data_IF_847303187969
#
_entry.id   IF_847303187969
#
_cell.length_a   1.000
_cell.length_b   1.000
_cell.length_c   1.000
_cell.angle_alpha   90.00
_cell.angle_beta   90.00
_cell.angle_gamma   90.00
#
_symmetry.space_group_name_H-M   'P 1'
#
loop_
_entity.id
_entity.type
_entity.pdbx_description
1 polymer ?
#
# COMPACT_ATOMS: atom_id res chain seq x y z
N UNK A 1 -17.64 -5.23 15.25
CA UNK A 1 -17.38 -5.40 14.16
C UNK A 1 -17.44 -5.30 12.67
N UNK A 2 -16.82 -4.25 11.87
CA UNK A 2 -17.27 -3.47 10.57
C UNK A 2 -16.09 -4.51 9.65
N UNK A 3 -15.71 -5.95 9.94
CA UNK A 3 -14.77 -6.28 8.61
C UNK A 3 -15.86 -7.01 7.48
N UNK A 4 -16.82 -6.83 8.12
CA UNK A 4 -17.87 -7.99 6.77
C UNK A 4 -18.06 -6.17 6.01
N UNK A 5 -18.81 -5.40 6.65
CA UNK A 5 -19.44 -4.36 5.59
C UNK A 5 -18.82 -3.97 4.96
N UNK A 6 -17.16 -3.72 5.57
CA UNK A 6 -16.22 -2.81 4.67
C UNK A 6 -15.71 -3.61 3.09
N UNK A 7 -15.99 -4.69 3.13
CA UNK A 7 -15.72 -5.73 2.25
C UNK A 7 -16.60 -5.60 1.23
N UNK A 8 -18.05 -5.04 0.98
CA UNK A 8 -18.81 -4.93 0.05
C UNK A 8 -18.60 -4.36 -1.06
N UNK A 9 -18.74 -4.76 -2.02
CA UNK A 9 -18.43 -4.23 -3.65
C UNK A 9 -19.06 -2.75 -3.41
N UNK A 10 -20.25 -2.33 -2.75
CA UNK A 10 -20.39 -0.68 -3.51
C UNK A 10 -19.31 0.24 -2.22
N UNK A 11 -18.84 -0.24 -1.27
CA UNK A 11 -17.90 0.09 -0.26
C UNK A 11 -16.45 0.41 -0.90
N UNK A 12 -16.10 -0.55 -1.52
CA UNK A 12 -14.77 -0.78 -2.64
C UNK A 12 -15.35 0.28 -3.58
N UNK A 13 -15.97 0.23 -3.72
CA UNK A 13 -16.38 1.30 -5.43
C UNK A 13 -16.28 2.96 -5.30
N UNK A 14 -16.58 3.65 -3.58
CA UNK A 14 -16.57 4.21 -2.85
C UNK A 14 -15.23 4.75 -2.36
N UNK A 15 -14.41 3.67 -1.64
CA UNK A 15 -12.86 3.70 -1.77
C UNK A 15 -12.03 4.74 -2.33
N UNK A 16 -12.19 4.62 -3.72
CA UNK A 16 -11.40 5.24 -4.70
C UNK A 16 -11.90 6.24 -5.14
N UNK A 17 -12.71 6.89 -4.92
CA UNK A 17 -13.46 8.07 -5.17
C UNK A 17 -13.29 8.99 -3.57
N UNK A 18 -13.41 8.46 -2.50
CA UNK A 18 -12.72 9.06 -1.57
C UNK A 18 -11.16 9.28 -1.00
N UNK A 19 -10.32 8.67 -1.80
CA UNK A 19 -8.81 8.90 -1.45
C UNK A 19 -8.19 10.02 -3.01
N UNK A 20 -9.66 9.94 -3.57
CA UNK A 20 -9.01 11.07 -3.86
C UNK A 20 -9.64 12.70 -3.35
N UNK A 21 -9.85 12.57 -2.66
CA UNK A 21 -10.34 13.63 -1.81
C UNK A 21 -9.48 14.06 -1.04
N UNK A 22 -8.70 15.77 -1.12
CA UNK A 22 -7.72 16.22 -0.53
C UNK A 22 -8.06 16.45 1.02
N UNK A 23 -8.91 16.54 1.31
CA UNK A 23 -8.82 16.89 3.04
C UNK A 23 -8.69 15.32 3.75
N UNK A 24 -9.80 14.78 2.98
CA UNK A 24 -9.56 13.16 3.53
C UNK A 24 -8.13 12.25 3.19
N UNK A 25 -7.25 12.70 2.23
CA UNK A 25 -6.42 12.17 2.27
C UNK A 25 -5.40 12.89 3.39
N UNK A 26 -5.37 14.25 3.37
CA UNK A 26 -4.77 14.80 4.56
C UNK A 26 -4.73 13.99 5.89
N UNK A 27 -6.13 13.70 6.04
CA UNK A 27 -6.48 13.51 7.95
C UNK A 27 -6.02 12.32 7.95
N UNK A 28 -6.01 11.26 6.78
CA UNK A 28 -5.64 10.06 6.87
C UNK A 28 -4.01 9.72 6.71
N UNK A 29 -3.18 10.76 6.46
CA UNK A 29 -1.76 10.92 6.34
C UNK A 29 -1.42 11.20 7.50
N UNK A 30 -1.80 12.20 7.77
CA UNK A 30 -1.92 12.50 9.70
C UNK A 30 -1.85 11.24 10.76
N UNK A 31 -2.90 10.37 10.11
CA UNK A 31 -3.16 9.53 11.44
C UNK A 31 -2.43 8.27 11.11
N UNK A 32 -2.12 8.13 9.82
CA UNK A 32 -1.41 6.57 10.09
C UNK A 32 0.40 7.23 10.70
N UNK A 33 0.52 8.33 10.39
CA UNK A 33 2.07 8.97 10.95
C UNK A 33 1.85 9.16 11.99
N UNK A 34 0.72 9.28 12.85
CA UNK A 34 0.78 9.58 14.54
C UNK A 34 0.85 8.55 14.75
N UNK A 35 -0.08 7.43 14.30
CA UNK A 35 0.26 5.78 15.22
C UNK A 35 1.12 5.27 14.93
N UNK A 36 2.07 5.72 13.76
CA UNK A 36 3.50 4.99 13.58
C UNK A 36 4.51 5.54 14.88
N UNK A 37 4.27 6.52 15.06
CA UNK A 37 5.08 7.46 16.25
C UNK A 37 5.19 6.71 18.04
N UNK A 38 3.50 6.01 17.80
CA UNK A 38 3.73 5.22 18.96
C UNK A 38 3.95 3.61 18.91
N UNK A 39 3.95 2.66 18.10
CA UNK A 39 4.25 1.55 17.96
C UNK A 39 4.95 1.04 16.83
N UNK A 40 5.42 -0.09 17.01
CA UNK A 40 5.79 -0.72 15.42
C UNK A 40 4.44 -0.50 14.08
N UNK A 41 4.67 -0.46 13.34
CA UNK A 41 4.26 -1.00 12.14
C UNK A 41 4.41 -1.66 10.90
N UNK A 42 3.15 -2.01 10.38
CA UNK A 42 3.32 -3.06 8.93
C UNK A 42 1.96 -2.20 8.38
N UNK A 43 1.99 -1.71 7.52
CA UNK A 43 1.41 -0.91 6.52
C UNK A 43 1.33 -1.23 4.97
N UNK A 44 0.02 -1.49 4.45
CA UNK A 44 0.37 -1.93 3.28
C UNK A 44 -1.10 -0.64 2.50
N UNK A 45 -0.69 -0.78 1.15
CA UNK A 45 -0.77 -0.08 0.14
C UNK A 45 -0.40 0.40 -1.50
N UNK A 46 -0.75 1.61 -1.49
CA UNK A 46 0.00 1.37 -2.95
C UNK A 46 1.06 2.78 -2.78
N UNK A 47 1.31 3.83 -1.92
CA UNK A 47 1.93 4.84 -1.67
C UNK A 47 2.31 4.77 -0.78
N UNK A 48 2.46 3.40 0.43
CA UNK A 48 2.95 3.56 1.72
C UNK A 48 4.51 3.73 1.85
N UNK A 49 5.14 3.46 0.74
CA UNK A 49 6.69 3.53 1.08
C UNK A 49 7.05 4.70 0.45
N UNK A 50 6.09 5.43 -0.34
CA UNK A 50 6.67 6.44 -1.51
C UNK A 50 6.26 8.14 -0.56
N UNK A 51 4.87 7.85 0.11
CA UNK A 51 4.10 9.23 0.21
C UNK A 51 4.22 8.93 1.58
N UNK A 52 2.99 7.96 2.25
CA UNK A 52 2.81 7.83 3.69
C UNK A 52 3.84 7.58 4.28
N UNK A 53 4.94 6.90 4.17
CA UNK A 53 6.10 6.59 5.19
C UNK A 53 7.65 6.43 4.23
N UNK A 54 7.93 8.05 3.91
CA UNK A 54 9.58 7.56 3.02
C UNK A 54 10.37 7.01 3.69
N UNK A 55 10.37 7.80 4.78
CA UNK A 55 11.09 6.88 6.20
C UNK A 55 11.44 5.93 6.43
N UNK A 56 9.84 4.67 5.98
CA UNK A 56 10.22 3.26 6.64
C UNK A 56 11.68 2.53 6.66
N UNK A 57 12.00 1.76 7.83
CA UNK A 57 12.81 1.27 7.89
C UNK A 57 13.24 0.19 6.92
N UNK A 58 11.80 -0.57 6.37
CA UNK A 58 12.12 -1.41 5.25
C UNK A 58 10.70 -1.18 4.56
N UNK A 59 10.80 -1.11 3.07
CA UNK A 59 10.11 -0.71 2.23
C UNK A 59 10.28 -2.47 1.32
N UNK A 60 9.02 -2.71 0.70
CA UNK A 60 8.69 -3.97 0.37
C UNK A 60 7.50 -3.99 -1.04
N UNK A 61 8.40 -3.80 -2.30
CA UNK A 61 7.23 -3.50 -3.38
C UNK A 61 7.40 -5.15 -3.93
N UNK A 62 5.89 -5.33 -3.48
CA UNK A 62 5.43 -6.86 -4.14
C UNK A 62 4.82 -6.75 -5.31
N UNK A 63 5.78 -8.08 -6.44
CA UNK A 63 5.08 -8.20 -7.73
C UNK A 63 4.96 -9.66 -7.60
N UNK A 64 3.37 -10.02 -8.76
CA UNK A 64 3.26 -11.03 -8.99
C UNK A 64 2.84 -10.84 -10.91
N UNK A 65 3.12 -11.83 -11.64
CA UNK A 65 2.18 -12.53 -12.52
C UNK A 65 0.80 -12.20 -12.43
N UNK A 66 0.35 -11.39 -13.38
CA UNK A 66 -0.95 -10.94 -13.66
C UNK A 66 -2.42 -12.37 -13.33
N UNK A 67 -1.96 -13.38 -14.24
CA UNK A 67 -3.06 -14.49 -14.17
C UNK A 67 -2.62 -15.00 -12.85
N UNK A 68 -1.65 -15.27 -11.97
CA UNK A 68 -1.42 -16.14 -10.80
C UNK A 68 -2.02 -14.80 -9.48
N UNK A 69 -1.98 -13.46 -10.05
CA UNK A 69 -2.64 -12.85 -8.76
C UNK A 69 -4.39 -12.76 -9.07
N UNK A 70 -4.89 -12.91 -10.09
CA UNK A 70 -6.02 -13.65 -10.54
C UNK A 70 -6.69 -14.12 -10.01
N UNK A 71 -5.81 -15.72 -10.15
CA UNK A 71 -6.50 -16.80 -9.27
C UNK A 71 -6.40 -16.91 -7.73
N UNK A 72 -5.26 -16.24 -7.50
CA UNK A 72 -5.53 -15.77 -5.43
C UNK A 72 -6.52 -15.37 -5.42
N UNK A 73 -6.72 -14.10 -5.95
CA UNK A 73 -7.93 -13.47 -5.67
C UNK A 73 -9.46 -14.53 -5.95
N UNK A 74 -9.87 -14.57 -6.95
CA UNK A 74 -10.70 -15.85 -7.38
C UNK A 74 -11.01 -16.94 -5.99
N UNK A 75 -9.72 -17.42 -5.89
CA UNK A 75 -9.85 -18.48 -4.44
C UNK A 75 -10.45 -17.67 -3.49
N UNK A 76 -9.78 -16.62 -2.97
CA UNK A 76 -10.28 -15.67 -1.96
C UNK A 76 -11.75 -15.33 -1.83
N UNK A 77 -11.96 -15.40 -2.90
CA UNK A 77 -13.98 -14.92 -3.36
C UNK A 77 -14.71 -16.05 -3.28
N UNK A 78 -13.59 -17.60 -3.49
CA UNK A 78 -14.44 -18.58 -3.21
C UNK A 78 -15.20 -18.91 -5.01
N UNK A 79 -15.00 -17.85 -5.96
CA UNK A 79 -15.10 -18.30 -7.65
C UNK A 79 -14.24 -19.18 -8.16
N UNK A 80 -14.95 -19.13 -8.94
CA UNK A 80 -13.96 -20.50 -9.85
C UNK A 80 -13.02 -19.92 -10.39
N UNK A 81 -11.70 -20.46 -10.92
CA UNK A 81 -10.75 -20.22 -11.29
C UNK A 81 -10.52 -21.02 -12.98
N UNK A 82 -11.57 -20.80 -13.75
CA UNK A 82 -11.21 -21.41 -15.16
C UNK A 82 -10.51 -20.48 -16.14
N UNK A 83 -10.08 -20.32 -17.40
CA UNK A 83 -9.42 -19.82 -18.06
C UNK A 83 -9.78 -18.33 -18.33
N UNK A 84 -11.54 -18.39 -18.48
CA UNK A 84 -12.37 -17.48 -19.08
C UNK A 84 -12.39 -16.73 -17.64
N UNK A 85 -13.11 -16.82 -16.29
CA UNK A 85 -12.78 -16.25 -15.21
C UNK A 85 -11.89 -15.57 -15.04
N UNK A 86 -10.37 -16.30 -14.92
CA UNK A 86 -9.25 -15.68 -15.03
C UNK A 86 -8.75 -14.38 -15.58
N UNK A 87 -9.15 -14.73 -16.68
CA UNK A 87 -8.51 -13.72 -18.03
C UNK A 87 -9.49 -12.60 -17.93
N UNK A 88 -10.95 -12.69 -16.89
CA UNK A 88 -11.42 -10.72 -16.93
C UNK A 88 -11.15 -10.61 -16.04
N UNK A 89 -10.88 -11.29 -14.92
CA UNK A 89 -10.02 -10.73 -13.80
C UNK A 89 -8.37 -10.22 -13.57
N UNK A 90 -7.90 -10.78 -14.24
CA UNK A 90 -6.76 -9.86 -14.72
C UNK A 90 -6.99 -8.42 -15.82
N UNK A 91 -7.76 -8.63 -16.74
CA UNK A 91 -8.25 -7.44 -16.94
C UNK A 91 -8.38 -6.42 -16.34
N UNK A 92 -9.50 -6.93 -15.03
CA UNK A 92 -9.52 -5.97 -13.97
C UNK A 92 -9.03 -5.46 -12.99
N UNK A 93 -7.66 -6.13 -13.25
CA UNK A 93 -6.56 -6.17 -12.40
C UNK A 93 -5.70 -5.17 -13.19
N UNK A 94 -5.10 -5.22 -14.38
CA UNK A 94 -4.28 -4.35 -14.81
C UNK A 94 -5.17 -3.26 -15.04
N UNK A 95 -6.09 -3.11 -15.27
CA UNK A 95 -7.22 -1.77 -14.91
C UNK A 95 -6.84 -1.12 -13.98
N UNK A 96 -6.93 -1.64 -13.30
CA UNK A 96 -6.64 -0.85 -11.61
C UNK A 96 -5.57 -0.52 -11.33
N UNK A 97 -4.49 -1.15 -11.71
CA UNK A 97 -3.40 -1.15 -11.38
C UNK A 97 -2.76 0.29 -12.81
N UNK A 98 -3.03 0.26 -13.86
CA UNK A 98 -2.95 1.07 -14.85
C UNK A 98 -3.66 2.80 -13.68
N UNK A 99 -4.80 2.96 -13.80
CA UNK A 99 -5.25 3.42 -13.20
C UNK A 99 -4.50 4.13 -11.70
N UNK A 100 -4.18 3.27 -10.73
CA UNK A 100 -3.27 3.32 -9.42
C UNK A 100 -1.83 4.15 -9.85
N UNK A 101 -1.49 3.58 -11.21
CA UNK A 101 0.20 4.37 -11.75
C UNK A 101 -0.21 5.62 -12.36
N UNK A 102 -1.22 5.71 -12.82
CA UNK A 102 -1.40 6.90 -13.38
C UNK A 102 -2.07 8.08 -12.80
N UNK A 103 -2.12 8.18 -11.07
CA UNK A 103 -2.60 8.85 -10.32
C UNK A 103 -2.14 10.09 -10.29
N UNK A 104 -2.52 11.43 -10.65
CA UNK A 104 -1.73 12.58 -10.33
C UNK A 104 -1.07 13.10 -8.79
N UNK A 105 -2.25 12.64 -7.77
CA UNK A 105 -1.59 12.62 -6.35
C UNK A 105 -1.45 11.48 -5.94
N UNK A 106 -0.72 10.91 -5.19
CA UNK A 106 0.33 9.50 -4.64
C UNK A 106 -0.19 8.32 -5.56
N UNK A 107 0.90 7.92 -7.27
CA UNK A 107 0.76 7.23 -7.62
C UNK A 107 1.07 5.59 -7.44
N UNK A 108 0.94 4.58 -8.08
CA UNK A 108 1.58 3.53 -7.02
C UNK A 108 2.83 3.21 -7.94
N UNK A 109 3.82 3.62 -7.41
CA UNK A 109 5.52 3.66 -7.57
C UNK A 109 6.58 2.63 -6.32
N UNK A 110 7.30 2.30 -6.52
CA UNK A 110 8.27 0.95 -6.38
C UNK A 110 9.17 2.78 -5.66
N UNK A 111 9.08 2.43 -4.22
CA UNK A 111 10.32 3.46 -3.58
C UNK A 111 11.77 3.11 -4.31
N UNK A 112 12.68 4.25 -4.28
CA UNK A 112 13.82 3.80 -4.55
C UNK A 112 15.11 2.70 -3.33
N UNK A 113 14.47 3.23 -2.76
CA UNK A 113 15.13 2.08 -1.75
C UNK A 113 13.91 0.59 -1.13
N UNK A 114 13.33 0.56 -2.16
CA UNK A 114 12.22 -0.58 -2.01
C UNK A 114 13.00 -1.77 -2.05
N UNK A 115 13.24 -2.60 -1.63
CA UNK A 115 13.19 -4.65 -2.16
C UNK A 115 12.26 -4.81 -2.89
N UNK A 116 12.48 -5.47 -3.93
CA UNK A 116 11.41 -5.73 -4.73
C UNK A 116 11.33 -7.73 -4.39
N UNK A 117 10.06 -7.67 -4.44
CA UNK A 117 9.72 -9.05 -4.45
C UNK A 117 9.19 -9.87 -4.87
N UNK A 118 9.49 -10.71 -6.38
CA UNK A 118 8.28 -11.46 -6.87
C UNK A 118 8.05 -12.69 -6.62
N UNK A 119 6.54 -12.38 -6.44
CA UNK A 119 5.79 -13.71 -5.15
C UNK A 119 5.14 -14.47 -6.10
N UNK A 120 5.38 -14.53 -7.45
CA UNK A 120 4.63 -15.15 -8.50
C UNK A 120 4.73 -16.64 -8.32
N UNK A 121 6.08 -17.51 -7.53
CA UNK A 121 6.17 -18.52 -7.51
C UNK A 121 6.19 -19.43 -5.94
N UNK A 122 5.87 -18.07 -5.02
CA UNK A 122 5.83 -18.68 -3.61
C UNK A 122 4.32 -18.41 -3.62
N UNK A 123 4.30 -19.69 -2.66
CA UNK A 123 3.44 -19.83 -1.36
C UNK A 123 2.83 -18.83 -0.45
N UNK A 124 1.64 -18.70 0.05
CA UNK A 124 1.57 -17.61 0.98
C UNK A 124 2.59 -17.90 1.91
N UNK A 125 3.21 -18.94 2.94
CA UNK A 125 3.75 -18.96 3.92
C UNK A 125 5.13 -18.65 3.38
N UNK A 126 5.41 -19.01 2.34
CA UNK A 126 7.48 -18.81 1.77
C UNK A 126 7.42 -17.16 1.54
N UNK A 127 5.97 -16.24 1.40
CA UNK A 127 5.89 -14.77 0.94
C UNK A 127 6.25 -14.29 2.52
N UNK A 128 5.40 -14.60 3.44
CA UNK A 128 5.43 -14.29 5.09
C UNK A 128 6.89 -14.88 5.32
N UNK A 129 7.73 -15.84 5.34
CA UNK A 129 8.98 -16.11 5.73
C UNK A 129 9.67 -14.91 5.13
N UNK A 130 9.95 -14.94 3.64
CA UNK A 130 10.68 -14.18 3.13
C UNK A 130 10.47 -12.27 3.51
N UNK A 131 9.50 -11.46 3.72
CA UNK A 131 9.06 -10.70 4.34
C UNK A 131 9.73 -10.73 5.75
N UNK A 132 9.68 -11.31 6.67
CA UNK A 132 9.99 -12.04 8.01
C UNK A 132 11.50 -11.85 8.24
N UNK A 133 12.21 -12.71 6.90
CA UNK A 133 13.93 -12.34 6.65
C UNK A 133 14.45 -11.15 6.91
N UNK A 134 13.44 -10.83 5.91
CA UNK A 134 13.82 -9.41 5.37
C UNK A 134 13.63 -8.40 6.82
N UNK A 135 12.93 -8.20 7.45
CA UNK A 135 12.76 -7.40 8.71
C UNK A 135 13.46 -7.64 9.53
N UNK A 136 14.17 -8.93 10.17
CA UNK A 136 15.20 -9.53 10.79
C UNK A 136 16.75 -9.08 10.07
N UNK A 137 16.84 -9.19 9.15
CA UNK A 137 18.15 -8.50 8.73
C UNK A 137 17.67 -6.94 8.80
N UNK A 138 17.22 -6.17 8.60
CA UNK A 138 16.84 -4.93 8.38
C UNK A 138 17.22 -4.33 10.36
N UNK A 139 16.59 -4.85 10.90
CA UNK A 139 16.74 -4.88 12.32
C UNK A 139 17.76 -5.00 12.72
N UNK A 140 18.98 -6.50 12.20
CA UNK A 140 20.26 -6.86 12.57
C UNK A 140 21.22 -6.10 12.57
N UNK A 141 20.88 -5.12 11.03
CA UNK A 141 21.98 -4.27 10.57
C UNK A 141 21.86 -3.01 11.54
N UNK A 142 20.83 -2.54 12.51
CA UNK A 142 21.00 -1.76 13.58
C UNK A 142 19.91 -0.41 12.52
N UNK A 143 19.48 -1.04 11.30
CA UNK A 143 18.48 0.03 10.55
C UNK A 143 17.28 1.14 11.03
N UNK A 144 17.30 0.04 12.51
CA UNK A 144 15.86 0.19 13.22
C UNK A 144 16.19 1.15 13.74
N UNK A 145 15.53 2.44 13.02
CA UNK A 145 15.31 3.39 13.85
C UNK A 145 14.04 4.07 14.92
N UNK A 146 14.14 3.81 16.45
CA UNK A 146 14.19 4.84 17.28
C UNK A 146 13.45 5.84 16.51
N UNK A 147 11.73 6.38 16.52
CA UNK A 147 11.35 7.78 16.14
C UNK A 147 11.94 9.16 16.59
N UNK A 148 12.88 9.07 15.47
CA UNK A 148 13.48 10.34 15.17
C UNK A 148 12.92 11.49 15.58
N UNK A 149 13.41 12.61 16.02
CA UNK A 149 13.21 13.79 16.17
C UNK A 149 12.97 14.64 14.79
N UNK A 150 13.77 14.03 13.58
CA UNK A 150 13.50 14.63 12.52
C UNK A 150 11.99 13.84 11.83
N UNK A 151 11.71 12.80 12.04
CA UNK A 151 10.15 12.45 12.34
C UNK A 151 9.15 13.60 12.90
N UNK A 152 9.69 13.89 13.61
CA UNK A 152 8.94 15.04 14.91
C UNK A 152 8.78 16.44 14.15
N UNK A 153 10.00 17.10 13.18
CA UNK A 153 10.15 18.32 12.72
C UNK A 153 9.28 17.83 11.37
N UNK A 154 9.52 16.75 10.60
CA UNK A 154 8.22 16.98 9.41
C UNK A 154 7.30 17.13 9.61
N UNK A 155 6.53 16.15 11.15
CA UNK A 155 4.99 16.55 11.77
C UNK A 155 4.66 18.01 11.98
N UNK A 156 6.11 18.67 12.58
CA UNK A 156 5.35 19.87 13.22
C UNK A 156 5.45 21.54 11.71
N UNK A 157 6.16 20.31 10.80
CA UNK A 157 6.04 21.52 9.36
C UNK A 157 4.66 22.10 9.08
N UNK A 158 4.10 23.33 9.12
CA UNK A 158 3.26 23.13 8.69
C UNK A 158 2.90 23.15 7.14
N UNK A 159 1.86 22.00 6.35
CA UNK A 159 1.77 22.26 5.11
C UNK A 159 1.54 23.12 4.29
N UNK A 160 2.75 23.11 3.28
CA UNK A 160 2.60 24.52 2.27
C UNK A 160 1.48 24.98 2.17
N UNK A 161 1.23 25.80 2.14
CA UNK A 161 -0.24 26.84 1.88
C UNK A 161 -0.85 25.98 0.49
N UNK A 162 -2.14 25.80 1.06
CA UNK A 162 -2.98 25.53 -0.63
C UNK A 162 -3.20 26.85 -1.58
N UNK A 163 -2.63 26.72 -2.87
CA UNK A 163 -2.59 27.62 -3.38
C UNK A 163 -3.91 28.44 -3.68
N UNK A 164 -4.61 29.04 -3.17
CA UNK A 164 -6.18 30.14 -3.25
C UNK A 164 -5.84 29.89 -5.14
N UNK A 165 -6.82 29.05 -5.57
CA UNK A 165 -7.53 29.18 -6.56
C UNK A 165 -8.63 30.74 -6.46
N UNK A 166 -8.28 31.72 -6.88
CA UNK A 166 -9.42 32.50 -6.98
C UNK A 166 -10.77 32.14 -7.81
N UNK A 167 -11.60 32.81 -7.81
CA UNK A 167 -12.91 32.71 -8.28
C UNK A 167 -12.98 33.17 -9.63
#
# INVERSE_FOLDING_TARGET
DISGPIRRAEVNALVSAMARVPAVRDWLLRTLRETALHTDLVADGRDMGTVVFPAADLKIFLVADPAVRAKRRLLQMGLPTDDETVREEVERIEERDRADSSREVAPLRQAADAVRLDTTELSFDAQVARIVELARATRDAGVWNVPTQSLMESLASPTAPVPQRGF
#
